data_IF_128615548204
#
_entry.id   IF_128615548204
#
_cell.length_a   1.000
_cell.length_b   1.000
_cell.length_c   1.000
_cell.angle_alpha   90.00
_cell.angle_beta   90.00
_cell.angle_gamma   90.00
#
_symmetry.space_group_name_H-M   'P 1'
#
loop_
_entity.id
_entity.type
_entity.pdbx_description
1 polymer ?
#
# COMPACT_ATOMS: atom_id res chain seq x y z
N UNK A 1 6.40 -9.76 -1.54
CA UNK A 1 7.07 -9.61 -0.57
C UNK A 1 5.92 -10.54 0.34
N UNK A 2 7.02 -11.65 0.81
CA UNK A 2 5.99 -12.50 1.41
C UNK A 2 5.87 -12.26 3.17
N UNK A 3 4.83 -12.54 3.63
CA UNK A 3 4.30 -12.23 4.87
C UNK A 3 5.01 -13.36 5.61
N UNK A 4 4.65 -13.30 7.24
CA UNK A 4 4.98 -14.38 7.96
C UNK A 4 3.79 -14.81 8.33
N UNK A 5 3.18 -16.32 8.08
CA UNK A 5 1.84 -16.46 8.32
C UNK A 5 1.47 -16.72 9.70
N UNK A 6 3.00 -16.83 10.35
CA UNK A 6 3.18 -17.01 12.18
C UNK A 6 2.89 -16.27 12.66
N UNK A 7 2.83 -14.74 12.09
CA UNK A 7 3.05 -13.35 12.91
C UNK A 7 1.47 -12.54 12.79
N UNK A 8 1.09 -12.06 13.90
CA UNK A 8 0.42 -11.03 13.87
C UNK A 8 0.34 -9.98 12.64
N UNK A 9 -0.36 -9.22 12.25
CA UNK A 9 -0.47 -8.09 11.38
C UNK A 9 0.35 -7.09 11.76
N UNK A 10 0.32 -6.71 13.55
CA UNK A 10 1.19 -5.72 13.81
C UNK A 10 2.78 -5.78 14.22
N UNK A 11 2.61 -7.51 14.27
CA UNK A 11 4.35 -7.45 14.46
C UNK A 11 4.85 -7.10 13.11
N UNK A 12 4.13 -8.19 12.28
CA UNK A 12 4.68 -7.60 10.67
C UNK A 12 5.12 -6.08 10.36
N UNK A 13 4.24 -4.82 11.14
CA UNK A 13 4.55 -4.13 11.02
C UNK A 13 5.64 -3.17 11.20
N UNK A 14 5.62 -3.71 12.79
CA UNK A 14 6.76 -3.16 13.69
C UNK A 14 7.77 -3.71 13.29
N UNK A 15 7.95 -4.67 12.71
CA UNK A 15 9.63 -5.58 12.00
C UNK A 15 10.23 -4.38 10.79
N UNK A 16 8.69 -4.03 9.99
CA UNK A 16 9.09 -3.12 9.08
C UNK A 16 9.32 -1.76 9.23
N UNK A 17 9.00 -1.65 10.48
CA UNK A 17 9.86 0.15 10.76
C UNK A 17 8.17 0.62 10.16
N UNK A 18 7.14 0.37 10.07
CA UNK A 18 6.21 1.28 9.28
C UNK A 18 4.67 1.19 10.55
N UNK A 19 5.32 0.87 11.63
CA UNK A 19 3.93 0.66 12.73
C UNK A 19 3.87 2.46 13.05
N UNK A 20 2.95 3.14 12.03
CA UNK A 20 3.28 4.54 12.34
C UNK A 20 1.63 4.60 11.92
N UNK A 21 0.93 5.54 12.75
CA UNK A 21 -0.50 5.72 13.14
C UNK A 21 -0.94 6.80 11.74
N UNK A 22 0.07 7.51 11.16
CA UNK A 22 -0.75 8.21 10.19
C UNK A 22 -0.94 7.36 8.87
N UNK A 23 0.21 6.22 8.72
CA UNK A 23 0.23 5.30 7.39
C UNK A 23 -1.08 4.03 7.74
N UNK A 24 -1.55 4.06 9.20
CA UNK A 24 -2.57 3.14 9.22
C UNK A 24 -3.66 3.45 9.04
N UNK A 25 -4.18 4.63 9.50
CA UNK A 25 -5.29 5.67 9.40
C UNK A 25 -4.86 6.32 7.53
N UNK A 26 -4.00 6.37 7.01
CA UNK A 26 -4.29 6.77 5.52
C UNK A 26 -4.81 5.83 4.62
N UNK A 27 -4.23 4.66 5.10
CA UNK A 27 -4.69 3.32 4.34
C UNK A 27 -5.80 2.66 4.40
N UNK A 28 -7.09 3.30 5.38
CA UNK A 28 -7.76 2.97 5.84
C UNK A 28 -7.62 1.09 6.78
N UNK A 29 -6.46 0.99 7.53
CA UNK A 29 -6.27 -0.07 8.11
C UNK A 29 -6.71 -0.26 9.57
N UNK A 30 -8.17 -0.93 9.57
CA UNK A 30 -8.88 -0.77 11.14
C UNK A 30 -7.47 -1.59 11.89
N UNK A 31 -7.80 -1.28 13.32
CA UNK A 31 -6.59 -1.21 14.22
C UNK A 31 -7.23 -2.82 14.89
N UNK A 32 -8.21 -3.47 14.57
CA UNK A 32 -8.60 -4.46 14.92
C UNK A 32 -7.69 -5.40 14.04
N UNK A 33 -7.28 -4.91 13.14
CA UNK A 33 -7.12 -6.37 11.57
C UNK A 33 -5.38 -6.34 12.29
N UNK A 34 -5.06 -5.47 13.03
CA UNK A 34 -3.39 -5.82 13.85
C UNK A 34 -3.03 -6.90 14.47
N UNK A 35 -4.10 -6.86 14.93
CA UNK A 35 -4.39 -8.38 15.95
C UNK A 35 -4.60 -9.09 15.66
N UNK A 36 -4.98 -9.74 13.95
CA UNK A 36 -5.36 -10.72 13.29
C UNK A 36 -3.93 -11.27 12.41
N UNK A 37 -3.90 -12.62 12.34
CA UNK A 37 -2.90 -13.34 11.33
C UNK A 37 -3.01 -12.80 10.30
N UNK A 38 -2.09 -13.23 9.14
CA UNK A 38 -2.52 -12.83 7.47
C UNK A 38 -3.75 -13.36 7.18
N UNK A 39 -3.92 -15.06 7.43
CA UNK A 39 -4.40 -15.78 7.14
C UNK A 39 -6.55 -15.59 7.40
N UNK A 40 -6.38 -14.63 8.53
CA UNK A 40 -7.68 -13.90 9.03
C UNK A 40 -8.17 -13.03 8.18
N UNK A 41 -7.67 -11.85 7.19
CA UNK A 41 -7.51 -11.05 6.26
C UNK A 41 -8.32 -11.61 4.83
N UNK A 42 -9.09 -10.54 4.64
CA UNK A 42 -9.53 -10.40 3.07
C UNK A 42 -8.06 -10.00 2.18
N UNK A 43 -8.48 -10.79 0.58
CA UNK A 43 -7.40 -9.87 0.39
C UNK A 43 -6.62 -8.61 -0.17
N UNK A 44 -8.51 -7.88 -0.07
CA UNK A 44 -7.88 -6.39 -0.32
C UNK A 44 -7.17 -5.80 1.26
N UNK A 45 -7.54 -6.68 2.57
CA UNK A 45 -7.15 -5.87 3.26
C UNK A 45 -5.88 -6.28 3.74
N UNK A 46 -5.37 -7.46 3.10
CA UNK A 46 -3.56 -7.40 3.56
C UNK A 46 -3.44 -6.84 2.29
N UNK A 47 -3.84 -6.56 1.41
CA UNK A 47 -2.98 -6.14 0.18
C UNK A 47 -2.97 -4.55 1.04
N UNK A 48 -3.93 -3.92 1.36
CA UNK A 48 -3.38 -2.65 2.36
C UNK A 48 -2.05 -2.57 3.10
N UNK A 49 -1.96 -3.92 3.65
CA UNK A 49 -0.88 -3.96 4.81
C UNK A 49 0.57 -4.12 3.88
N UNK A 50 0.68 -4.55 3.20
CA UNK A 50 1.52 -4.58 1.81
C UNK A 50 2.11 -3.17 1.25
N UNK A 51 1.39 -2.82 1.01
CA UNK A 51 1.08 -0.63 0.80
C UNK A 51 1.81 -0.70 1.88
N UNK A 52 1.65 -0.59 3.13
CA UNK A 52 2.25 -0.22 4.69
C UNK A 52 3.42 -0.40 4.27
N UNK A 53 3.97 -1.83 4.20
CA UNK A 53 5.16 -2.24 4.67
C UNK A 53 6.44 -1.94 3.10
N UNK A 54 5.59 -1.27 2.34
CA UNK A 54 6.04 -1.02 1.38
C UNK A 54 6.73 1.19 1.65
N UNK A 55 6.32 1.71 2.40
CA UNK A 55 6.46 2.70 2.65
C UNK A 55 7.26 2.85 3.80
N UNK A 56 7.82 1.48 4.18
CA UNK A 56 9.10 1.91 5.41
C UNK A 56 9.91 3.26 4.85
N UNK A 57 10.31 3.92 6.53
CA UNK A 57 11.00 4.77 6.26
C UNK A 57 12.19 5.34 5.78
N UNK A 58 13.09 4.51 5.55
CA UNK A 58 14.26 4.31 4.58
C UNK A 58 13.51 3.98 3.01
N UNK A 59 12.40 4.18 2.88
CA UNK A 59 11.61 3.91 1.23
C UNK A 59 12.20 5.25 0.08
N UNK A 60 12.96 4.63 -0.88
CA UNK A 60 13.52 6.01 -1.75
C UNK A 60 12.48 5.69 -2.71
N UNK A 61 11.87 4.37 -3.29
CA UNK A 61 11.55 3.77 -4.65
C UNK A 61 10.81 3.14 -4.02
N UNK A 62 9.49 2.99 -4.92
CA UNK A 62 8.07 2.29 -4.34
C UNK A 62 7.92 1.83 -6.20
N UNK A 63 7.55 0.86 -6.32
CA UNK A 63 7.26 -0.25 -7.23
C UNK A 63 5.77 -0.64 -7.26
N UNK A 64 4.94 -0.12 -7.91
CA UNK A 64 3.26 -0.54 -7.56
C UNK A 64 2.42 -1.53 -8.97
N UNK A 65 3.29 -2.64 -8.47
CA UNK A 65 2.82 -3.60 -9.71
C UNK A 65 0.87 -3.90 -8.97
N UNK A 66 0.05 -3.27 -9.71
CA UNK A 66 -1.40 -3.54 -9.18
C UNK A 66 -1.62 -3.73 -7.61
N UNK A 67 -0.86 -2.64 -7.22
CA UNK A 67 -1.08 -2.86 -5.47
C UNK A 67 -2.31 -2.39 -5.53
N UNK A 68 -3.59 -2.02 -6.15
CA UNK A 68 -5.18 -2.53 -6.01
C UNK A 68 -6.04 -2.45 -6.02
N UNK A 69 -5.43 -3.51 -7.20
CA UNK A 69 -6.22 -4.58 -8.22
C UNK A 69 -7.46 -5.39 -7.40
N UNK A 70 -7.04 -5.61 -5.55
CA UNK A 70 -8.18 -6.38 -5.15
C UNK A 70 -9.40 -5.51 -4.61
N UNK A 71 -9.25 -4.17 -4.15
CA UNK A 71 -9.89 -2.87 -4.09
C UNK A 71 -11.02 -2.43 -4.75
N UNK A 72 -12.28 -1.98 -3.86
CA UNK A 72 -13.06 -1.25 -4.93
C UNK A 72 -13.03 0.09 -5.37
N UNK A 73 -13.24 0.39 -6.43
CA UNK A 73 -13.18 2.00 -7.05
C UNK A 73 -13.05 3.06 -5.92
N UNK A 74 -13.70 2.94 -4.59
CA UNK A 74 -13.71 3.83 -3.53
C UNK A 74 -12.59 4.18 -3.28
N UNK A 75 -12.07 2.90 -2.32
CA UNK A 75 -11.03 2.55 -1.92
C UNK A 75 -9.75 2.35 -2.71
N UNK A 76 -9.94 2.39 -3.89
CA UNK A 76 -8.79 2.64 -4.67
C UNK A 76 -8.58 3.90 -5.07
N UNK A 77 -9.52 5.38 -4.89
CA UNK A 77 -9.30 6.55 -4.79
C UNK A 77 -8.56 7.14 -3.75
N UNK A 78 -9.30 6.49 -2.48
CA UNK A 78 -8.60 6.86 -1.24
C UNK A 78 -7.14 6.42 -1.10
N UNK A 79 -7.08 5.01 -1.45
CA UNK A 79 -5.60 4.65 -1.21
C UNK A 79 -4.62 5.77 -1.70
N UNK A 80 -4.79 5.31 -3.82
CA UNK A 80 -3.89 6.45 -4.29
C UNK A 80 -3.78 7.78 -4.09
N UNK A 81 -5.13 8.54 -3.21
CA UNK A 81 -4.63 9.76 -2.93
C UNK A 81 -3.63 9.93 -1.20
N UNK A 82 -3.93 9.40 -0.76
CA UNK A 82 -2.79 8.89 0.27
C UNK A 82 -1.77 8.49 0.06
N UNK A 83 -1.17 8.01 -1.03
CA UNK A 83 -0.40 7.62 -1.44
C UNK A 83 0.59 8.43 -2.27
N UNK A 84 0.18 9.58 -3.16
CA UNK A 84 0.73 10.43 -4.10
C UNK A 84 1.07 11.35 -3.39
N UNK A 85 0.32 11.82 -2.33
CA UNK A 85 0.86 12.35 -0.87
C UNK A 85 2.39 11.90 -0.63
N UNK A 86 2.33 10.74 -0.06
CA UNK A 86 3.00 10.65 0.59
C UNK A 86 4.24 10.64 -0.21
N UNK A 87 4.64 9.86 -1.71
CA UNK A 87 4.99 10.22 -2.76
C UNK A 87 5.89 11.49 -2.56
N UNK A 88 5.14 12.19 -3.01
CA UNK A 88 5.41 13.63 -3.21
C UNK A 88 6.13 14.19 -2.20
N UNK A 89 5.81 14.50 -1.03
CA UNK A 89 5.58 14.96 0.37
C UNK A 89 7.51 14.36 0.79
N UNK A 90 7.77 12.97 0.57
CA UNK A 90 8.71 11.81 0.84
C UNK A 90 9.79 12.11 -0.16
N UNK A 91 9.58 12.38 -1.65
CA UNK A 91 10.51 12.72 -2.57
C UNK A 91 10.44 11.01 -2.98
N UNK A 92 10.07 10.48 -2.88
CA UNK A 92 9.77 8.58 -3.26
C UNK A 92 9.60 8.77 -4.48
N UNK A 93 10.60 7.84 -5.67
CA UNK A 93 10.33 7.39 -7.25
C UNK A 93 9.26 6.84 -6.79
N UNK A 94 8.53 6.57 -8.22
CA UNK A 94 7.16 5.82 -8.25
C UNK A 94 7.05 5.71 -9.57
N UNK A 95 7.08 3.86 -9.53
CA UNK A 95 6.93 3.22 -10.89
C UNK A 95 5.39 2.55 -10.58
N UNK A 96 4.80 2.79 -11.83
CA UNK A 96 3.45 2.25 -11.28
C UNK A 96 2.83 1.12 -12.78
N UNK A 97 2.76 0.22 -12.31
CA UNK A 97 2.46 -0.93 -13.41
C UNK A 97 1.04 -1.34 -13.24
N UNK A 98 -0.16 -1.22 -14.32
CA UNK A 98 -1.55 -1.33 -13.62
C UNK A 98 -1.79 -1.75 -15.49
N UNK A 99 -2.97 -2.43 -15.39
CA UNK A 99 -3.53 -2.83 -17.11
C UNK A 99 -4.92 -2.09 -16.89
N UNK A 100 -5.01 -0.32 -16.04
CA UNK A 100 -6.34 -0.03 -16.10
C UNK A 100 -5.59 1.64 -16.35
N UNK A 101 -6.09 1.47 -17.19
CA UNK A 101 -5.11 3.17 -18.28
C UNK A 101 -6.32 4.10 -17.83
N UNK A 102 -7.35 4.54 -17.45
CA UNK A 102 -8.03 5.51 -16.52
C UNK A 102 -7.17 5.83 -15.20
N UNK A 103 -6.18 4.61 -14.37
CA UNK A 103 -5.66 4.78 -13.16
C UNK A 103 -4.45 5.61 -13.65
N UNK A 104 -4.24 5.28 -14.98
CA UNK A 104 -2.36 5.26 -15.56
C UNK A 104 -2.50 6.69 -15.60
N UNK A 105 -3.59 7.09 -16.55
CA UNK A 105 -3.69 8.62 -16.97
C UNK A 105 -4.02 9.28 -15.84
N UNK A 106 -4.89 9.16 -14.60
CA UNK A 106 -5.33 10.04 -13.56
C UNK A 106 -3.65 10.38 -13.25
N UNK A 107 -3.08 9.17 -12.49
CA UNK A 107 -1.86 9.53 -11.74
C UNK A 107 -0.32 9.33 -11.87
N UNK A 108 -0.26 9.05 -13.46
CA UNK A 108 1.31 8.95 -14.44
C UNK A 108 1.53 10.43 -14.87
N UNK A 109 2.66 11.15 -14.57
CA UNK A 109 2.61 12.32 -15.67
C UNK A 109 3.36 11.86 -17.07
N UNK A 110 4.36 10.37 -17.03
CA UNK A 110 5.05 10.00 -17.82
C UNK A 110 4.71 8.45 -18.01
N UNK A 111 4.35 7.68 -19.38
CA UNK A 111 3.63 6.45 -19.31
C UNK A 111 4.31 6.09 -20.24
N UNK A 112 4.69 4.66 -20.09
CA UNK A 112 5.82 3.95 -20.68
C UNK A 112 4.27 2.69 -20.98
N UNK A 113 4.06 2.79 -22.47
CA UNK A 113 3.40 1.55 -22.92
C UNK A 113 4.11 0.17 -23.65
N UNK A 114 3.97 -1.21 -22.65
CA UNK A 114 5.13 -2.23 -23.07
C UNK A 114 4.00 -3.08 -24.60
#
# INVERSE_FOLDING_TARGET
>A
EAVNPRRRMKTVLEEGGVLDERLIRGLGIEKEWLERYPGELSGGELQRFCIARALGEKTRFLLADEITAMLDLITQSQIWNFLLEEVRSREIGLLVVSHTDSLLDWICTDRIQL
#
